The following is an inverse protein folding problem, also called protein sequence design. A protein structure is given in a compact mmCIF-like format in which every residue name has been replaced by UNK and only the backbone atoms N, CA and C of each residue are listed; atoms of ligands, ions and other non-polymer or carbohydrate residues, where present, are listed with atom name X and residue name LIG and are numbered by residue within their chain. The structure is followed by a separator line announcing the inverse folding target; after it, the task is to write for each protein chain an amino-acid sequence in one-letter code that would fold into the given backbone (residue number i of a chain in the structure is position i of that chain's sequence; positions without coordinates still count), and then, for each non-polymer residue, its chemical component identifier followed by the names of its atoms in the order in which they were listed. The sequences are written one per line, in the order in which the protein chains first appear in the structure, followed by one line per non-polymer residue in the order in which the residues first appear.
data_IF_499192084168
#
_entry.id   IF_499192084168
#
_cell.length_a   1.000
_cell.length_b   1.000
_cell.length_c   1.000
_cell.angle_alpha   90.00
_cell.angle_beta   90.00
_cell.angle_gamma   90.00
#
_symmetry.space_group_name_H-M   'P 1'
#
loop_
_entity.id
_entity.type
_entity.pdbx_description
1 polymer ?
#
# COMPACT_ATOMS: atom_id res chain seq x y z
N UNK A 1 6.57 17.21 69.59
CA UNK A 1 6.80 15.89 68.73
C UNK A 1 5.86 15.54 67.66
N UNK A 2 6.51 15.83 66.45
CA UNK A 2 5.74 16.11 65.38
C UNK A 2 6.77 15.93 64.32
N UNK A 3 7.30 14.72 64.07
CA UNK A 3 8.83 14.13 63.09
C UNK A 3 8.17 13.45 62.22
N UNK A 4 8.38 13.88 60.86
CA UNK A 4 8.48 13.45 59.83
C UNK A 4 7.74 12.06 59.19
N UNK A 5 7.16 12.52 58.36
CA UNK A 5 6.23 11.44 57.06
C UNK A 5 6.33 12.09 55.94
N UNK A 6 7.70 11.10 55.63
CA UNK A 6 8.58 11.37 54.24
C UNK A 6 7.60 10.64 52.91
N UNK A 7 7.44 11.71 52.36
CA UNK A 7 6.78 11.22 50.87
C UNK A 7 7.39 11.06 49.93
N UNK A 8 7.26 9.27 49.59
CA UNK A 8 8.59 8.65 48.41
C UNK A 8 7.52 9.36 47.18
N UNK A 9 8.32 9.66 46.15
CA UNK A 9 7.34 9.90 45.13
C UNK A 9 7.41 8.71 43.92
N UNK A 10 6.35 7.88 43.48
CA UNK A 10 6.47 6.55 43.07
C UNK A 10 6.26 6.72 41.49
N UNK A 11 7.35 6.60 41.51
CA UNK A 11 7.87 6.30 39.95
C UNK A 11 6.65 5.72 38.90
N UNK A 12 6.28 6.37 37.66
CA UNK A 12 5.62 6.26 36.75
C UNK A 12 6.09 4.83 35.78
N UNK A 13 5.58 3.69 36.20
CA UNK A 13 5.62 2.66 35.16
C UNK A 13 4.61 2.76 34.41
N UNK A 14 4.84 2.59 33.41
CA UNK A 14 4.45 2.62 31.73
C UNK A 14 3.01 1.90 32.59
N UNK A 15 1.82 2.68 32.09
CA UNK A 15 0.46 2.13 31.50
C UNK A 15 0.24 1.10 30.43
N UNK A 16 -0.18 0.04 31.01
CA UNK A 16 -0.12 -0.94 29.99
C UNK A 16 -1.77 -0.67 29.20
N UNK A 17 -1.54 -0.30 27.95
CA UNK A 17 -2.54 0.13 27.11
C UNK A 17 -4.19 -0.80 27.21
N UNK A 18 -5.24 0.31 27.84
CA UNK A 18 -6.41 -0.35 27.56
C UNK A 18 -7.03 -1.57 26.27
N UNK A 19 -7.76 -2.02 26.81
CA UNK A 19 -8.12 -3.54 26.08
C UNK A 19 -8.97 -2.49 24.45
N UNK A 20 -9.12 -1.23 25.03
CA UNK A 20 -10.04 -0.05 23.23
C UNK A 20 -8.97 -0.01 23.02
N UNK A 21 -7.82 1.15 23.64
CA UNK A 21 -6.48 1.27 22.89
C UNK A 21 -5.56 0.49 22.10
N UNK A 22 -5.95 -0.63 22.59
CA UNK A 22 -4.89 -2.25 21.77
C UNK A 22 -5.64 -2.11 20.34
N UNK A 23 -6.95 -2.01 20.16
CA UNK A 23 -7.99 -2.25 19.45
C UNK A 23 -7.81 -1.04 18.45
N UNK A 24 -7.77 0.10 19.00
CA UNK A 24 -7.90 1.04 18.06
C UNK A 24 -6.47 1.49 17.83
N UNK A 25 -5.61 0.74 18.34
CA UNK A 25 -4.72 1.23 17.51
C UNK A 25 -4.23 0.29 16.41
N UNK A 26 -4.57 -0.94 16.51
CA UNK A 26 -4.73 -2.13 15.75
C UNK A 26 -5.47 -1.74 14.62
N UNK A 27 -6.82 -0.99 14.14
CA UNK A 27 -7.42 -0.44 13.45
C UNK A 27 -6.78 0.29 12.74
N UNK A 28 -5.81 1.63 13.66
CA UNK A 28 -5.17 2.70 12.64
C UNK A 28 -4.27 1.82 11.99
N UNK A 29 -3.16 0.99 12.25
CA UNK A 29 -2.24 0.44 11.45
C UNK A 29 -2.81 -0.25 10.39
N UNK A 30 -3.57 -1.23 10.54
CA UNK A 30 -4.50 -1.56 9.23
C UNK A 30 -5.20 -0.57 8.22
N UNK A 31 -5.51 0.79 8.56
CA UNK A 31 -6.19 1.77 8.03
C UNK A 31 -4.75 2.52 7.10
N UNK A 32 -3.82 2.54 8.09
CA UNK A 32 -2.73 2.97 7.47
C UNK A 32 -2.07 2.07 5.94
N UNK A 33 -1.93 1.08 6.25
CA UNK A 33 -1.72 0.04 5.16
C UNK A 33 -2.56 0.32 4.32
N UNK A 34 -3.79 -0.35 4.37
CA UNK A 34 -4.92 0.35 3.53
C UNK A 34 -4.70 1.40 2.56
N UNK A 35 -4.75 2.36 2.74
CA UNK A 35 -3.98 3.84 2.24
C UNK A 35 -3.01 3.45 1.48
N UNK A 36 -2.04 3.21 1.74
CA UNK A 36 -0.70 2.84 1.08
C UNK A 36 -0.97 2.24 -0.22
N UNK A 37 -2.15 0.59 -0.04
CA UNK A 37 -2.28 -0.16 -0.98
C UNK A 37 -3.18 0.64 -2.03
N UNK A 38 -4.17 1.30 -1.05
CA UNK A 38 -4.88 2.37 -2.69
C UNK A 38 -4.64 3.25 -3.01
N UNK A 39 -3.04 4.32 -2.76
CA UNK A 39 -2.02 5.11 -3.70
C UNK A 39 -1.53 4.56 -3.95
N UNK A 40 -1.18 3.05 -3.90
CA UNK A 40 0.26 1.93 -4.25
C UNK A 40 -0.77 2.04 -5.82
N UNK A 41 -2.04 1.14 -5.92
CA UNK A 41 -2.77 1.14 -7.41
C UNK A 41 -2.85 2.37 -8.00
N UNK A 42 -3.45 3.46 -7.68
CA UNK A 42 -3.21 4.50 -8.23
C UNK A 42 -1.98 5.11 -8.86
N UNK A 43 -1.07 4.98 -7.99
CA UNK A 43 0.52 4.89 -9.41
C UNK A 43 1.24 3.94 -10.04
N UNK A 44 0.29 2.62 -9.89
CA UNK A 44 0.54 1.31 -11.11
C UNK A 44 0.13 1.94 -12.22
N UNK A 45 -1.31 2.49 -12.02
CA UNK A 45 -2.27 3.14 -13.24
C UNK A 45 -1.63 4.33 -13.59
N UNK A 46 -1.05 5.39 -13.19
CA UNK A 46 -0.22 6.42 -13.83
C UNK A 46 0.85 6.05 -14.13
N UNK A 47 2.05 5.09 -13.80
CA UNK A 47 3.37 4.19 -14.21
C UNK A 47 2.83 3.91 -15.97
N UNK A 48 1.84 2.76 -16.16
CA UNK A 48 0.81 2.25 -17.28
C UNK A 48 0.66 3.38 -18.36
N UNK A 49 0.08 4.30 -18.28
CA UNK A 49 -0.15 5.59 -18.84
C UNK A 49 1.10 6.15 -19.11
N UNK A 50 1.51 6.46 -18.17
CA UNK A 50 2.85 6.86 -18.71
C UNK A 50 4.06 6.28 -19.65
N UNK A 51 3.87 4.65 -19.66
CA UNK A 51 4.49 3.84 -20.07
C UNK A 51 4.35 4.17 -21.51
N UNK A 52 2.95 3.81 -21.96
CA UNK A 52 2.08 3.73 -23.61
C UNK A 52 2.78 5.41 -24.02
N UNK A 53 2.90 6.42 -23.36
CA UNK A 53 2.93 7.47 -23.74
C UNK A 53 4.51 7.31 -24.01
N UNK A 54 4.70 7.18 -23.28
CA UNK A 54 6.78 6.74 -23.62
C UNK A 54 7.16 5.73 -24.49
N UNK A 55 6.20 5.13 -24.97
CA UNK A 55 6.65 3.77 -25.92
C UNK A 55 5.86 4.45 -27.34
N UNK A 56 4.73 5.32 -27.10
CA UNK A 56 4.53 5.54 -28.47
C UNK A 56 5.51 6.50 -29.53
N UNK A 57 5.90 7.48 -28.35
CA UNK A 57 6.47 8.89 -28.64
C UNK A 57 7.99 8.68 -28.89
N UNK A 58 8.77 7.31 -28.52
CA UNK A 58 10.09 6.89 -28.98
C UNK A 58 10.33 6.33 -30.05
N UNK A 59 9.78 6.31 -30.73
CA UNK A 59 9.69 6.20 -32.68
C UNK A 59 9.41 7.33 -33.22
N UNK A 60 9.09 8.34 -32.61
CA UNK A 60 8.87 10.03 -33.50
C UNK A 60 9.91 10.50 -33.22
N UNK A 61 10.23 11.49 -34.73
CA UNK A 61 10.74 12.31 -35.08
C UNK A 61 10.66 13.67 -33.67
N UNK A 62 12.19 13.88 -33.42
CA UNK A 62 12.57 14.71 -32.16
C UNK A 62 12.45 15.78 -32.63
N UNK A 63 12.20 16.56 -33.72
CA UNK A 63 12.03 17.64 -34.13
C UNK A 63 10.50 18.10 -34.58
N UNK A 64 9.69 17.46 -33.86
CA UNK A 64 8.13 17.07 -34.36
C UNK A 64 7.42 17.87 -33.16
N UNK A 65 6.78 19.00 -33.64
CA UNK A 65 5.95 19.74 -32.26
C UNK A 65 4.90 18.78 -31.45
N UNK A 66 5.04 19.15 -30.10
CA UNK A 66 4.03 18.68 -29.87
C UNK A 66 3.47 19.21 -28.56
N UNK A 67 2.26 19.47 -28.23
CA UNK A 67 1.28 19.77 -27.87
C UNK A 67 0.95 19.82 -26.34
N UNK A 68 1.18 20.21 -25.01
CA UNK A 68 1.01 19.65 -23.51
C UNK A 68 -0.17 20.78 -23.24
N UNK A 69 -0.96 20.37 -22.62
CA UNK A 69 -2.35 21.32 -22.02
C UNK A 69 -1.92 21.63 -20.63
N UNK A 70 -1.61 22.70 -19.86
CA UNK A 70 -1.83 22.53 -18.83
C UNK A 70 -3.05 23.62 -18.48
N UNK A 71 -3.42 23.49 -17.41
CA UNK A 71 -4.71 24.08 -17.00
C UNK A 71 -5.56 24.79 -17.86
N UNK A 72 -5.73 24.54 -18.80
CA UNK A 72 -6.25 24.73 -20.39
C UNK A 72 -5.79 25.64 -20.71
N UNK A 73 -4.23 25.55 -20.95
CA UNK A 73 -3.51 26.37 -21.99
C UNK A 73 -2.21 25.16 -22.54
N UNK A 74 -2.53 25.71 -24.10
CA UNK A 74 -1.59 24.56 -24.86
C UNK A 74 -0.28 25.32 -25.10
N UNK A 75 0.78 24.50 -24.65
CA UNK A 75 2.56 25.19 -24.70
C UNK A 75 2.66 24.09 -25.70
N UNK A 76 3.26 24.61 -26.91
CA UNK A 76 4.13 24.15 -27.91
C UNK A 76 5.40 23.85 -27.20
N UNK A 77 6.11 22.68 -27.61
CA UNK A 77 7.16 22.10 -27.63
C UNK A 77 7.37 21.11 -28.43
N UNK A 78 8.95 20.37 -28.43
CA UNK A 78 9.45 19.38 -29.43
C UNK A 78 9.77 17.94 -29.00
N UNK A 79 9.25 16.86 -29.63
CA UNK A 79 9.53 15.79 -28.49
C UNK A 79 10.77 15.82 -28.09
N UNK A 80 11.86 15.93 -28.82
CA UNK A 80 13.57 15.99 -27.84
C UNK A 80 13.26 16.54 -27.08
N UNK A 81 12.26 17.80 -26.54
CA UNK A 81 12.38 18.65 -24.63
C UNK A 81 11.22 17.74 -24.25
N UNK A 82 10.29 16.96 -24.81
CA UNK A 82 9.24 16.55 -23.79
C UNK A 82 9.86 14.86 -23.03
N UNK A 83 10.22 14.17 -24.37
CA UNK A 83 10.43 12.39 -24.21
C UNK A 83 11.30 12.60 -22.82
N UNK A 84 12.51 13.26 -22.65
CA UNK A 84 13.23 12.81 -21.11
C UNK A 84 11.83 13.23 -20.19
N UNK A 85 11.40 14.45 -20.24
CA UNK A 85 11.17 14.95 -19.00
C UNK A 85 9.45 13.64 -18.88
N UNK A 86 9.27 12.88 -19.63
CA UNK A 86 8.32 12.22 -19.65
C UNK A 86 8.81 10.61 -19.16
N UNK A 87 10.02 10.41 -19.66
CA UNK A 87 10.64 9.13 -19.32
C UNK A 87 11.37 9.53 -17.67
N UNK A 88 11.67 10.85 -17.28
CA UNK A 88 12.23 11.01 -15.65
C UNK A 88 10.91 10.95 -15.23
N UNK A 89 9.59 11.48 -15.44
CA UNK A 89 8.78 10.83 -14.61
C UNK A 89 7.92 9.45 -14.36
N UNK A 90 8.41 8.90 -15.10
CA UNK A 90 7.75 7.40 -15.11
C UNK A 90 8.71 6.95 -14.11
N UNK A 91 10.12 7.26 -14.32
CA UNK A 91 11.26 6.42 -13.75
C UNK A 91 11.28 7.24 -11.65
N UNK A 92 11.01 8.54 -11.58
CA UNK A 92 10.17 8.75 -10.40
C UNK A 92 9.05 8.29 -9.94
N UNK A 93 7.96 7.57 -10.73
CA UNK A 93 6.69 7.27 -10.25
C UNK A 93 7.34 5.35 -10.05
N UNK A 94 8.16 4.85 -10.72
CA UNK A 94 8.63 3.91 -10.59
C UNK A 94 9.27 3.23 -9.25
N UNK A 95 10.22 4.24 -8.91
CA UNK A 95 10.99 4.55 -7.71
C UNK A 95 9.95 4.64 -6.40
N UNK A 96 9.02 5.39 -6.60
CA UNK A 96 7.91 5.93 -5.11
C UNK A 96 6.70 4.25 -5.52
N UNK A 97 6.94 3.42 -6.36
CA UNK A 97 6.02 2.57 -6.22
C UNK A 97 7.01 1.30 -5.55
N UNK A 98 8.24 1.63 -5.89
CA UNK A 98 9.23 0.41 -5.09
C UNK A 98 9.46 0.86 -3.08
N UNK A 99 8.89 1.76 -3.16
CA UNK A 99 9.20 2.44 -1.59
C UNK A 99 7.89 2.21 -1.07
N UNK A 100 6.96 2.26 -1.75
CA UNK A 100 5.50 2.27 -1.26
C UNK A 100 5.40 0.81 -0.69
N UNK A 101 6.17 -0.02 -2.04
CA UNK A 101 5.80 -1.34 -1.91
C UNK A 101 6.38 -2.33 -0.58
N UNK A 102 7.91 -1.71 -0.45
CA UNK A 102 8.20 -1.84 1.04
C UNK A 102 7.80 -1.30 2.40
N UNK A 103 6.47 -0.18 2.28
CA UNK A 103 6.47 0.88 3.13
C UNK A 103 5.24 -0.51 3.65
N UNK A 104 4.29 -0.70 2.45
CA UNK A 104 3.26 -1.75 3.14
C UNK A 104 3.69 -2.96 3.22
N UNK A 105 4.98 -3.61 2.95
CA UNK A 105 5.46 -4.83 3.62
C UNK A 105 5.95 -4.62 5.13
N UNK A 106 6.67 -3.77 5.09
CA UNK A 106 6.83 -3.61 6.65
C UNK A 106 5.92 -3.09 7.62
N UNK A 107 4.69 -2.28 7.11
CA UNK A 107 3.50 -2.35 8.05
C UNK A 107 2.59 -4.06 8.24
N UNK A 108 2.47 -4.20 7.28
CA UNK A 108 2.35 -5.89 7.51
C UNK A 108 2.70 -6.64 8.43
N UNK A 109 4.07 -6.56 8.32
CA UNK A 109 4.40 -6.97 9.47
C UNK A 109 4.68 -6.41 11.16
N UNK A 110 4.67 -4.97 10.90
CA UNK A 110 4.44 -4.45 12.02
C UNK A 110 2.80 -4.57 12.53
N UNK A 111 1.93 -5.00 11.84
CA UNK A 111 0.55 -5.35 11.87
C UNK A 111 0.15 -6.93 12.63
N UNK A 112 1.04 -7.90 11.98
CA UNK A 112 1.10 -9.29 12.81
C UNK A 112 2.04 -8.84 14.06
N UNK A 113 2.93 -8.40 14.03
CA UNK A 113 4.00 -8.29 15.51
C UNK A 113 3.01 -7.63 17.03
N UNK A 114 1.45 -6.68 16.29
CA UNK A 114 1.06 -6.15 16.89
C UNK A 114 -0.21 -7.23 17.42
N UNK A 115 -0.54 -7.78 16.66
CA UNK A 115 -1.56 -9.11 16.51
C UNK A 115 -1.14 -9.85 17.61
N UNK A 116 -0.19 -10.84 17.37
CA UNK A 116 0.76 -11.55 18.46
C UNK A 116 1.26 -10.73 19.56
N UNK A 117 1.70 -9.55 19.75
CA UNK A 117 2.04 -8.62 21.21
C UNK A 117 0.79 -8.88 22.11
N UNK A 118 -1.15 -8.30 21.52
CA UNK A 118 -1.68 -8.26 22.07
C UNK A 118 -2.73 -9.57 22.09
N UNK A 119 -2.27 -10.14 21.31
CA UNK A 119 -3.42 -11.55 21.27
C UNK A 119 -4.80 -11.70 20.72
N UNK A 120 -4.78 -10.47 19.60
CA UNK A 120 -5.74 -9.80 19.32
C UNK A 120 -6.60 -10.79 18.31
N UNK A 121 -7.71 -11.51 18.65
CA UNK A 121 -8.75 -12.13 18.01
C UNK A 121 -9.54 -11.14 17.24
N UNK A 122 -9.68 -10.64 15.64
CA UNK A 122 -9.73 -10.12 14.80
C UNK A 122 -11.24 -11.02 14.55
N UNK A 123 -12.79 -10.89 15.15
CA UNK A 123 -13.81 -11.92 15.24
C UNK A 123 -14.00 -11.41 13.34
N UNK A 124 -14.22 -12.11 13.00
CA UNK A 124 -14.14 -12.30 11.46
C UNK A 124 -13.01 -12.26 10.50
N UNK A 125 -11.82 -12.89 11.08
CA UNK A 125 -11.18 -13.47 10.13
C UNK A 125 -10.19 -14.71 10.76
N UNK A 126 -11.16 -15.51 11.35
CA UNK A 126 -10.28 -16.81 11.97
C UNK A 126 -10.82 -18.36 10.65
N UNK A 127 -11.38 -17.60 9.42
CA UNK A 127 -11.28 -18.50 8.15
C UNK A 127 -10.71 -17.96 7.27
N UNK A 128 -9.08 -18.27 6.90
CA UNK A 128 -8.76 -17.79 6.21
C UNK A 128 -6.98 -19.19 6.28
N UNK A 129 -7.31 -20.00 6.20
CA UNK A 129 -6.21 -20.77 5.60
C UNK A 129 -5.21 -20.47 5.45
N UNK A 130 -3.69 -20.44 5.75
CA UNK A 130 -2.70 -20.30 5.60
C UNK A 130 -2.07 -21.35 4.89
N UNK A 131 -2.08 -21.34 3.57
CA UNK A 131 -1.88 -22.92 3.19
C UNK A 131 -0.24 -22.85 3.04
N UNK A 132 0.24 -23.80 4.37
CA UNK A 132 1.30 -24.81 4.45
C UNK A 132 1.62 -25.77 4.07
N UNK A 133 1.66 -26.61 2.93
CA UNK A 133 2.25 -28.13 2.79
C UNK A 133 1.37 -28.92 3.70
N UNK A 134 0.69 -29.81 3.29
CA UNK A 134 0.85 -31.25 3.54
C UNK A 134 0.37 -32.38 2.19
N UNK A 135 1.35 -33.34 1.68
CA UNK A 135 1.14 -33.76 0.56
C UNK A 135 0.25 -34.83 1.00
N UNK A 136 -0.57 -35.69 0.00
CA UNK A 136 -0.53 -36.71 -0.41
C UNK A 136 -2.24 -37.29 -0.58
N UNK A 137 -2.30 -37.58 -1.78
CA UNK A 137 -3.49 -38.33 -2.57
C UNK A 137 -5.14 -38.06 -2.68
N UNK A 138 -5.88 -38.23 -3.45
CA UNK A 138 -7.31 -38.90 -4.17
C UNK A 138 -8.31 -38.12 -4.64
N UNK A 139 -8.17 -39.04 -5.66
CA UNK A 139 -9.14 -38.87 -7.30
C UNK A 139 -10.56 -38.56 -6.50
N UNK A 140 -11.47 -37.46 -7.21
CA UNK A 140 -12.66 -37.73 -7.74
C UNK A 140 -13.69 -36.32 -7.56
N UNK A 141 -14.07 -36.31 -9.03
CA UNK A 141 -15.52 -35.73 -8.98
C UNK A 141 -16.34 -34.13 -8.76
N UNK A 142 -15.91 -33.65 -10.29
CA UNK A 142 -16.98 -33.01 -10.63
C UNK A 142 -17.65 -31.48 -10.14
N UNK A 143 -17.85 -30.14 -11.12
CA UNK A 143 -17.80 -29.14 -11.49
C UNK A 143 -18.74 -28.30 -10.76
N UNK A 144 -18.45 -27.05 -10.25
CA UNK A 144 -19.54 -26.04 -9.62
C UNK A 144 -18.78 -24.55 -10.59
N UNK A 145 -19.70 -24.35 -11.90
CA UNK A 145 -19.74 -23.63 -12.73
C UNK A 145 -20.41 -22.20 -11.99
N UNK A 146 -19.39 -21.00 -12.04
CA UNK A 146 -20.14 -19.98 -11.29
C UNK A 146 -19.32 -18.61 -12.41
N UNK A 147 -19.41 -18.21 -13.65
CA UNK A 147 -19.15 -17.05 -14.55
C UNK A 147 -20.12 -16.16 -14.19
N UNK A 148 -20.19 -15.33 -13.01
CA UNK A 148 -20.41 -13.80 -13.26
C UNK A 148 -19.73 -12.98 -14.43
N UNK A 149 -20.70 -13.06 -15.61
CA UNK A 149 -20.49 -11.47 -16.28
C UNK A 149 -21.58 -10.82 -16.20
N UNK A 150 -21.15 -10.07 -15.38
CA UNK A 150 -22.20 -8.69 -15.80
C UNK A 150 -21.77 -7.66 -17.01
N UNK A 151 -22.92 -7.87 -18.08
CA UNK A 151 -23.02 -7.23 -18.88
C UNK A 151 -24.04 -5.54 -18.58
N UNK A 152 -23.30 -4.98 -19.38
CA UNK A 152 -23.78 -3.19 -19.17
C UNK A 152 -25.39 -2.60 -19.71
#
# INVERSE_FOLDING_TARGET
MAADGESKPKTSKGKTPTQEEIYNGFQTLRNEQRVLVTKLSELELDLSEHKIVVDTMKDLDGDRKCFQLIGGVLCERTVKEVLPQLTLKRDSITKVITDYNEQITKKGKDINEYKEKYNIKVRGQDDMPSETDSKDKGESSSPSKNVMVEAM
#
